data_IF_199155313892
#
_entry.id   IF_199155313892
#
_cell.length_a   1.000
_cell.length_b   1.000
_cell.length_c   1.000
_cell.angle_alpha   90.00
_cell.angle_beta   90.00
_cell.angle_gamma   90.00
#
_symmetry.space_group_name_H-M   'P 1'
#
loop_
_entity.id
_entity.type
_entity.pdbx_description
1 polymer ?
#
# COMPACT_ATOMS: atom_id res chain seq x y z
N UNK A 1 -1.71 -8.20 -5.33
CA UNK A 1 -0.48 -7.35 -5.90
C UNK A 1 -0.46 -8.43 -6.68
N UNK A 2 -0.57 -7.98 -8.39
CA UNK A 2 -0.63 -9.07 -9.33
C UNK A 2 1.15 -9.22 -9.70
N UNK A 3 1.62 -10.05 -9.69
CA UNK A 3 3.24 -10.03 -9.63
C UNK A 3 3.76 -10.30 -11.05
N UNK A 4 3.29 -8.61 -11.31
CA UNK A 4 4.41 -8.13 -12.53
C UNK A 4 5.72 -8.21 -12.20
N UNK A 5 6.68 -8.42 -13.20
CA UNK A 5 7.95 -9.09 -13.23
C UNK A 5 8.53 -8.19 -12.93
N UNK A 6 8.90 -7.26 -11.42
CA UNK A 6 9.82 -6.19 -11.99
C UNK A 6 11.16 -6.26 -11.82
N UNK A 7 11.36 -6.21 -13.46
CA UNK A 7 12.58 -6.36 -13.87
C UNK A 7 13.51 -5.27 -13.66
N UNK A 8 14.31 -5.28 -12.98
CA UNK A 8 14.89 -3.94 -13.70
C UNK A 8 16.12 -3.83 -14.47
N UNK A 9 15.28 -2.71 -15.34
CA UNK A 9 16.02 -2.56 -16.96
C UNK A 9 17.46 -2.90 -16.91
N UNK A 10 17.90 -3.81 -17.28
CA UNK A 10 19.52 -3.66 -17.45
C UNK A 10 20.29 -3.52 -18.26
N UNK A 11 19.59 -1.77 -18.61
CA UNK A 11 20.12 -1.44 -19.83
C UNK A 11 21.95 -1.52 -19.78
N UNK A 12 21.98 -2.33 -21.02
CA UNK A 12 23.20 -2.75 -21.77
C UNK A 12 23.63 -1.78 -22.26
N UNK A 13 23.58 -0.79 -21.69
CA UNK A 13 24.20 0.30 -22.61
C UNK A 13 25.58 0.17 -22.67
N UNK A 14 26.41 -0.30 -22.20
CA UNK A 14 27.39 -0.28 -21.11
C UNK A 14 28.51 -0.33 -22.33
N UNK A 15 28.35 -0.58 -23.79
CA UNK A 15 29.64 -0.75 -24.67
C UNK A 15 29.73 0.58 -25.43
N UNK A 16 29.77 2.03 -25.57
CA UNK A 16 29.63 2.43 -26.61
C UNK A 16 30.49 3.46 -26.19
N UNK A 17 31.24 3.89 -25.35
CA UNK A 17 32.73 4.23 -24.94
C UNK A 17 33.69 3.89 -25.28
N UNK A 18 34.24 4.63 -26.27
CA UNK A 18 35.52 4.25 -27.00
C UNK A 18 36.52 4.21 -25.93
N UNK A 19 36.59 2.39 -25.30
CA UNK A 19 37.87 2.34 -25.18
C UNK A 19 39.17 2.29 -25.84
N UNK A 20 39.79 3.28 -25.76
CA UNK A 20 41.41 3.56 -26.22
C UNK A 20 42.22 3.33 -24.96
N UNK A 21 42.00 2.09 -24.71
CA UNK A 21 43.32 1.44 -23.73
C UNK A 21 43.53 0.02 -23.80
N UNK A 22 45.02 -0.03 -24.65
CA UNK A 22 45.84 -1.07 -25.23
C UNK A 22 44.97 -2.57 -23.99
N UNK A 23 43.75 -2.92 -24.45
CA UNK A 23 43.28 -4.17 -24.31
C UNK A 23 44.41 -5.58 -24.70
N UNK A 24 44.75 -6.33 -23.99
CA UNK A 24 45.50 -7.47 -24.23
C UNK A 24 44.94 -8.60 -25.16
N UNK A 25 45.46 -8.91 -26.24
CA UNK A 25 44.41 -9.39 -27.22
C UNK A 25 43.84 -10.66 -26.90
N UNK A 26 44.29 -10.96 -25.42
CA UNK A 26 43.54 -12.22 -24.89
C UNK A 26 42.16 -11.77 -24.21
N UNK A 27 42.14 -10.47 -24.01
CA UNK A 27 40.63 -9.92 -23.67
C UNK A 27 39.84 -9.51 -25.01
N UNK A 28 40.53 -9.43 -26.24
CA UNK A 28 39.90 -9.05 -27.18
C UNK A 28 38.52 -10.01 -27.24
N UNK A 29 39.24 -11.20 -27.24
CA UNK A 29 37.68 -12.39 -27.49
C UNK A 29 36.84 -12.78 -26.88
N UNK A 30 36.86 -12.49 -25.18
CA UNK A 30 36.34 -12.06 -24.34
C UNK A 30 35.02 -10.89 -24.55
N UNK A 31 35.68 -9.63 -24.76
CA UNK A 31 34.75 -8.91 -25.51
C UNK A 31 34.02 -9.25 -26.59
N UNK A 32 35.04 -9.36 -27.61
CA UNK A 32 33.89 -9.91 -29.26
C UNK A 32 32.78 -10.59 -28.33
N UNK A 33 33.47 -11.95 -27.84
CA UNK A 33 31.87 -12.62 -27.61
C UNK A 33 30.35 -12.17 -26.53
N UNK A 34 31.05 -11.05 -25.91
CA UNK A 34 30.06 -10.13 -25.27
C UNK A 34 29.35 -9.48 -26.24
N UNK A 35 29.85 -8.50 -26.93
CA UNK A 35 29.25 -7.76 -28.12
C UNK A 35 28.37 -8.49 -28.87
N UNK A 36 28.76 -10.08 -29.35
CA UNK A 36 28.19 -10.98 -30.19
C UNK A 36 26.71 -11.19 -28.91
N UNK A 37 26.54 -11.31 -28.41
CA UNK A 37 25.81 -11.75 -27.45
C UNK A 37 24.70 -10.71 -27.04
N UNK A 38 25.18 -9.31 -26.72
CA UNK A 38 24.47 -8.23 -26.80
C UNK A 38 23.89 -8.33 -28.47
N UNK A 39 24.53 -8.31 -29.62
CA UNK A 39 23.86 -8.36 -30.60
C UNK A 39 22.67 -9.38 -30.80
N UNK A 40 23.16 -10.74 -31.21
CA UNK A 40 22.30 -11.84 -31.33
C UNK A 40 21.35 -12.40 -30.40
N UNK A 41 21.77 -12.04 -28.86
CA UNK A 41 20.68 -12.72 -27.24
C UNK A 41 21.16 -13.93 -27.19
N UNK A 42 21.90 -14.88 -27.93
CA UNK A 42 22.01 -16.34 -27.63
C UNK A 42 23.24 -16.60 -26.89
N UNK A 43 22.98 -17.35 -25.73
CA UNK A 43 23.37 -17.71 -24.79
C UNK A 43 24.92 -18.44 -24.79
N UNK A 44 24.93 -19.16 -26.08
CA UNK A 44 26.27 -19.78 -26.44
C UNK A 44 27.45 -18.29 -26.48
N UNK A 45 27.08 -17.44 -26.94
CA UNK A 45 27.95 -16.67 -27.15
C UNK A 45 28.73 -15.88 -25.38
N UNK A 46 27.65 -16.16 -24.56
CA UNK A 46 28.08 -16.33 -22.98
C UNK A 46 28.68 -17.18 -22.32
N UNK A 47 28.56 -18.34 -22.76
CA UNK A 47 29.11 -19.81 -22.66
C UNK A 47 30.59 -19.59 -23.09
N UNK A 48 30.53 -19.57 -24.75
CA UNK A 48 32.11 -18.50 -24.95
C UNK A 48 33.03 -17.74 -24.61
N UNK A 49 32.26 -16.69 -23.69
CA UNK A 49 32.96 -15.65 -23.28
C UNK A 49 33.84 -16.36 -21.97
N UNK A 50 32.62 -17.15 -20.98
CA UNK A 50 33.09 -18.13 -20.22
C UNK A 50 34.47 -18.87 -20.37
N UNK A 51 34.06 -19.21 -21.09
CA UNK A 51 35.60 -20.27 -22.04
C UNK A 51 36.81 -19.57 -21.73
N UNK A 52 36.40 -18.27 -22.56
CA UNK A 52 37.89 -17.87 -22.52
C UNK A 52 38.35 -16.93 -21.98
N UNK A 53 37.43 -16.62 -20.68
CA UNK A 53 37.96 -15.72 -19.48
C UNK A 53 38.24 -17.06 -18.68
N UNK A 54 37.64 -18.06 -18.58
CA UNK A 54 38.92 -19.11 -17.12
C UNK A 54 39.96 -20.04 -18.21
N UNK A 55 39.99 -19.91 -19.58
CA UNK A 55 41.22 -20.16 -19.83
C UNK A 55 42.70 -19.38 -19.56
N UNK A 56 42.16 -17.92 -19.47
CA UNK A 56 43.10 -16.54 -19.47
C UNK A 56 43.40 -16.87 -17.85
N UNK A 57 42.81 -17.19 -17.26
CA UNK A 57 42.66 -17.30 -15.62
C UNK A 57 43.76 -18.04 -15.43
N UNK A 58 43.47 -19.34 -15.90
CA UNK A 58 44.31 -20.59 -16.22
C UNK A 58 46.07 -20.32 -16.49
N UNK A 59 46.05 -19.74 -17.68
CA UNK A 59 47.16 -19.68 -17.90
C UNK A 59 48.34 -18.01 -17.12
N UNK A 60 47.48 -17.65 -16.67
CA UNK A 60 48.25 -16.05 -15.91
C UNK A 60 47.80 -16.57 -14.37
N UNK A 61 48.47 -17.44 -13.56
CA UNK A 61 47.89 -17.66 -12.20
C UNK A 61 48.03 -16.96 -11.28
N UNK A 62 48.13 -15.12 -11.92
CA UNK A 62 48.34 -14.26 -10.90
C UNK A 62 47.13 -13.74 -10.95
N UNK A 63 46.49 -14.01 -10.09
CA UNK A 63 45.19 -13.75 -9.56
C UNK A 63 44.49 -12.76 -9.52
N UNK A 64 45.73 -11.35 -9.74
CA UNK A 64 45.92 -9.94 -9.12
C UNK A 64 45.52 -9.23 -10.23
N UNK A 65 44.88 -9.99 -11.21
CA UNK A 65 45.07 -8.93 -12.28
C UNK A 65 43.49 -8.44 -12.57
N UNK A 66 43.45 -7.03 -11.74
CA UNK A 66 41.95 -6.72 -11.81
C UNK A 66 40.79 -6.96 -12.66
N UNK A 67 41.49 -6.69 -13.79
CA UNK A 67 40.73 -6.28 -15.25
C UNK A 67 39.77 -7.73 -15.65
N UNK A 68 40.90 -8.66 -15.68
CA UNK A 68 40.27 -10.27 -15.71
C UNK A 68 39.49 -10.50 -14.79
N UNK A 69 39.57 -10.08 -13.69
CA UNK A 69 38.86 -10.72 -12.80
C UNK A 69 37.40 -9.57 -12.40
N UNK A 70 37.54 -8.54 -12.90
CA UNK A 70 35.94 -7.43 -13.52
C UNK A 70 35.38 -8.46 -14.66
N UNK A 71 35.93 -8.65 -15.71
CA UNK A 71 35.10 -9.37 -16.84
C UNK A 71 34.59 -10.74 -16.43
N UNK A 72 35.63 -11.54 -15.71
CA UNK A 72 34.50 -12.86 -15.20
C UNK A 72 33.44 -12.31 -14.56
N UNK A 73 33.65 -11.37 -13.34
CA UNK A 73 32.09 -10.93 -12.62
C UNK A 73 31.12 -10.33 -13.40
N UNK A 74 31.27 -9.90 -14.53
CA UNK A 74 30.37 -9.27 -16.00
C UNK A 74 29.96 -10.28 -16.12
N UNK A 75 31.08 -11.34 -16.86
CA UNK A 75 30.19 -12.92 -17.70
C UNK A 75 29.25 -13.83 -16.77
N UNK A 76 30.06 -14.32 -15.41
CA UNK A 76 29.74 -14.87 -13.92
C UNK A 76 28.07 -14.02 -14.26
N UNK A 77 28.08 -13.22 -13.47
CA UNK A 77 26.73 -12.40 -13.39
C UNK A 77 25.77 -12.35 -14.25
N UNK A 78 26.01 -12.04 -15.38
CA UNK A 78 25.33 -12.30 -17.05
C UNK A 78 24.67 -13.66 -16.87
N UNK A 79 25.70 -14.45 -16.82
CA UNK A 79 24.95 -15.98 -16.88
C UNK A 79 24.12 -16.40 -15.94
N UNK A 80 24.19 -16.08 -14.85
CA UNK A 80 23.11 -16.20 -13.64
C UNK A 80 22.14 -15.57 -13.82
N UNK A 81 22.09 -14.36 -14.60
CA UNK A 81 20.79 -13.64 -14.57
C UNK A 81 20.06 -13.62 -15.32
N UNK A 82 20.69 -14.18 -16.90
CA UNK A 82 20.33 -14.80 -18.15
C UNK A 82 19.91 -16.39 -17.93
N UNK A 83 20.67 -16.98 -17.57
CA UNK A 83 20.54 -18.65 -18.23
C UNK A 83 19.62 -19.11 -16.76
N UNK A 84 18.60 -18.62 -16.39
CA UNK A 84 17.62 -18.79 -14.99
C UNK A 84 17.39 -20.31 -15.48
N UNK A 85 17.24 -21.12 -16.55
CA UNK A 85 17.44 -22.73 -16.24
C UNK A 85 18.53 -23.51 -16.37
N UNK A 86 19.80 -22.67 -16.36
CA UNK A 86 21.18 -23.33 -15.77
C UNK A 86 21.52 -24.33 -17.39
N UNK A 87 21.25 -23.79 -18.85
CA UNK A 87 21.12 -24.48 -19.84
C UNK A 87 22.67 -24.68 -19.90
N UNK A 88 23.14 -23.43 -19.55
CA UNK A 88 24.80 -23.53 -19.55
C UNK A 88 25.28 -24.79 -18.77
N UNK A 89 24.53 -25.18 -17.85
CA UNK A 89 25.04 -26.25 -16.91
C UNK A 89 26.24 -25.74 -15.88
N UNK A 90 26.20 -24.90 -15.40
CA UNK A 90 26.98 -24.11 -14.60
C UNK A 90 26.53 -25.37 -12.82
N UNK A 91 27.74 -25.38 -12.23
CA UNK A 91 27.15 -26.14 -10.74
C UNK A 91 26.90 -25.60 -10.32
N UNK A 92 26.12 -26.26 -9.08
CA UNK A 92 25.44 -25.84 -8.10
C UNK A 92 25.69 -24.59 -7.51
N UNK A 93 26.87 -24.32 -6.80
CA UNK A 93 27.75 -23.59 -6.28
C UNK A 93 28.27 -22.15 -7.06
N UNK A 94 28.02 -22.04 -8.30
CA UNK A 94 28.35 -21.26 -9.30
C UNK A 94 27.74 -19.64 -8.58
N UNK A 95 26.63 -19.43 -7.96
CA UNK A 95 25.91 -18.43 -8.13
C UNK A 95 26.84 -17.97 -6.41
N UNK A 96 26.83 -18.63 -5.44
CA UNK A 96 27.72 -18.83 -4.23
C UNK A 96 28.86 -18.31 -4.28
N UNK A 97 30.05 -18.87 -5.28
CA UNK A 97 31.14 -18.54 -5.99
C UNK A 97 31.37 -17.17 -6.85
N UNK A 98 29.92 -16.88 -7.59
CA UNK A 98 30.33 -15.59 -8.04
C UNK A 98 30.19 -14.59 -7.20
N UNK A 99 29.10 -14.34 -6.20
CA UNK A 99 29.15 -13.83 -5.17
C UNK A 99 30.59 -12.96 -4.45
N UNK A 100 30.82 -14.43 -3.74
CA UNK A 100 32.12 -14.31 -2.60
C UNK A 100 33.12 -13.20 -3.93
N UNK A 101 33.20 -13.93 -5.11
CA UNK A 101 34.03 -13.35 -6.09
C UNK A 101 34.06 -11.78 -5.96
N UNK A 102 32.48 -11.53 -6.22
CA UNK A 102 32.10 -10.02 -6.45
C UNK A 102 32.57 -8.76 -5.00
N UNK A 103 31.90 -9.53 -3.96
CA UNK A 103 32.24 -8.80 -2.86
C UNK A 103 33.79 -8.63 -2.65
N UNK A 104 34.95 -10.00 -2.92
CA UNK A 104 36.50 -9.44 -2.51
C UNK A 104 36.55 -8.36 -4.28
N UNK A 105 35.76 -8.70 -5.01
CA UNK A 105 35.99 -6.84 -6.19
C UNK A 105 35.64 -5.53 -5.29
N UNK A 106 34.55 -5.85 -5.01
CA UNK A 106 34.31 -4.50 -4.06
C UNK A 106 35.35 -3.56 -3.60
N UNK A 107 36.36 -5.04 -2.82
CA UNK A 107 37.46 -4.48 -1.58
C UNK A 107 38.70 -4.09 -2.06
N UNK A 108 38.59 -4.05 -3.63
CA UNK A 108 40.15 -3.54 -4.27
C UNK A 108 40.37 -2.20 -4.66
N UNK A 109 41.37 -1.90 -4.33
CA UNK A 109 41.70 -0.05 -4.50
C UNK A 109 41.42 0.65 -5.59
N UNK A 110 41.42 -0.34 -6.69
CA UNK A 110 41.47 0.36 -8.06
C UNK A 110 40.17 0.08 -8.28
N UNK A 111 39.08 -0.53 -7.87
CA UNK A 111 37.35 -0.82 -8.56
C UNK A 111 37.01 0.06 -9.46
N UNK A 112 37.51 1.60 -8.84
CA UNK A 112 36.26 2.81 -9.38
C UNK A 112 36.85 2.91 -10.74
N UNK A 113 37.77 2.33 -11.52
CA UNK A 113 37.93 2.41 -12.94
C UNK A 113 36.89 1.70 -13.88
N UNK A 114 36.73 0.53 -13.15
CA UNK A 114 35.45 -0.30 -13.61
C UNK A 114 34.19 -0.14 -12.93
N UNK A 115 33.55 1.00 -12.89
CA UNK A 115 32.26 1.19 -12.41
C UNK A 115 31.28 1.10 -13.41
N UNK A 116 30.83 0.88 -14.68
CA UNK A 116 30.11 0.75 -15.54
C UNK A 116 30.30 -0.99 -15.40
N UNK A 117 31.36 -1.47 -15.55
CA UNK A 117 31.17 -2.91 -14.97
C UNK A 117 30.97 -3.55 -13.91
N UNK A 118 30.97 -2.93 -13.00
CA UNK A 118 30.34 -3.57 -11.22
C UNK A 118 29.19 -2.85 -11.54
N UNK A 119 28.45 -2.07 -11.87
CA UNK A 119 27.31 -1.35 -11.73
C UNK A 119 26.00 -2.68 -12.51
N UNK A 120 27.06 -3.11 -13.74
CA UNK A 120 26.04 -4.13 -14.77
C UNK A 120 26.04 -5.60 -13.26
N UNK A 121 26.92 -5.84 -12.89
CA UNK A 121 27.20 -6.90 -12.20
C UNK A 121 26.47 -6.58 -10.74
N UNK A 122 26.35 -5.86 -10.37
CA UNK A 122 25.42 -5.51 -9.27
C UNK A 122 23.95 -5.37 -9.65
N UNK A 123 23.46 -5.14 -10.91
CA UNK A 123 22.26 -5.05 -11.43
C UNK A 123 21.97 -6.67 -11.87
N UNK A 124 22.92 -7.12 -12.34
CA UNK A 124 22.54 -8.62 -12.71
C UNK A 124 22.54 -9.58 -11.06
N UNK A 125 23.15 -9.51 -10.43
CA UNK A 125 22.90 -10.15 -8.97
C UNK A 125 22.06 -9.58 -8.44
N UNK A 126 21.61 -8.60 -8.56
CA UNK A 126 20.04 -7.74 -7.75
C UNK A 126 19.09 -8.63 -8.47
N UNK A 127 18.89 -8.34 -9.73
CA UNK A 127 17.89 -9.42 -10.48
C UNK A 127 17.70 -10.81 -9.95
N UNK A 128 18.83 -11.31 -9.96
CA UNK A 128 18.28 -12.62 -9.26
C UNK A 128 18.34 -13.16 -7.58
N UNK A 129 18.58 -12.12 -6.99
CA UNK A 129 18.34 -12.00 -5.30
C UNK A 129 16.57 -11.92 -5.56
N UNK A 130 16.13 -10.67 -6.65
CA UNK A 130 14.63 -10.43 -6.53
C UNK A 130 13.93 -11.60 -6.84
N UNK A 131 14.71 -12.55 -8.06
CA UNK A 131 14.22 -14.13 -8.54
C UNK A 131 13.45 -14.62 -7.14
N UNK A 132 14.93 -14.73 -6.52
CA UNK A 132 14.87 -15.67 -5.75
C UNK A 132 13.51 -15.51 -4.44
N UNK A 133 13.83 -14.21 -4.32
CA UNK A 133 13.02 -13.53 -3.37
C UNK A 133 11.26 -14.27 -3.48
N UNK A 134 10.41 -13.50 -4.79
CA UNK A 134 9.54 -14.18 -5.51
C UNK A 134 9.41 -15.37 -5.89
N UNK A 135 10.22 -16.02 -5.61
CA UNK A 135 10.67 -17.96 -5.26
C UNK A 135 9.76 -18.55 -3.93
N UNK A 136 10.24 -18.11 -3.10
CA UNK A 136 10.15 -17.48 -1.68
C UNK A 136 8.89 -17.44 -1.34
N UNK A 137 8.14 -16.41 -2.29
CA UNK A 137 7.22 -15.82 -1.53
C UNK A 137 5.93 -16.74 -2.29
N UNK A 138 6.53 -17.21 -3.15
CA UNK A 138 5.27 -18.34 -3.97
C UNK A 138 4.88 -19.87 -2.96
N UNK A 139 5.54 -19.76 -1.83
CA UNK A 139 5.74 -20.90 -1.21
C UNK A 139 5.18 -20.18 0.45
N UNK A 140 5.02 -18.91 0.35
CA UNK A 140 4.85 -18.15 1.68
C UNK A 140 5.80 -18.21 2.86
N UNK A 141 7.33 -18.13 2.30
CA UNK A 141 8.60 -18.18 3.10
C UNK A 141 8.62 -16.75 3.04
N UNK A 142 8.23 -15.84 3.90
CA UNK A 142 8.33 -14.83 3.66
C UNK A 142 9.81 -14.16 4.62
N UNK A 143 10.16 -14.88 5.53
CA UNK A 143 11.85 -15.04 5.97
C UNK A 143 12.61 -14.76 5.12
N UNK A 144 12.65 -16.00 4.46
CA UNK A 144 13.80 -15.98 3.04
C UNK A 144 13.61 -15.13 1.87
N UNK A 145 12.34 -14.96 1.61
CA UNK A 145 12.26 -13.72 0.67
C UNK A 145 12.51 -12.52 1.50
N UNK A 146 12.64 -11.74 2.18
CA UNK A 146 13.03 -10.36 2.81
C UNK A 146 14.05 -10.82 3.04
N UNK A 147 14.96 -11.76 3.40
CA UNK A 147 16.56 -11.85 3.23
C UNK A 147 16.60 -11.37 1.85
N UNK A 148 16.16 -12.34 0.61
CA UNK A 148 16.64 -11.89 -0.96
C UNK A 148 16.69 -10.69 -1.33
N UNK A 149 15.79 -9.78 -0.67
CA UNK A 149 14.89 -8.71 -1.05
C UNK A 149 16.64 -7.67 -0.63
N UNK A 150 16.59 -7.87 0.69
CA UNK A 150 17.48 -7.31 1.52
C UNK A 150 18.99 -7.22 0.71
N UNK A 151 19.11 -8.38 0.31
CA UNK A 151 20.84 -8.43 -0.32
C UNK A 151 20.84 -7.86 -1.52
N UNK A 152 19.67 -7.81 -2.69
CA UNK A 152 19.23 -7.53 -3.63
C UNK A 152 19.08 -5.82 -3.72
N UNK A 153 18.87 -5.32 -2.17
CA UNK A 153 18.57 -3.65 -2.06
C UNK A 153 20.30 -3.36 -1.77
N UNK A 154 20.70 -3.97 -1.47
CA UNK A 154 22.52 -3.68 -0.87
C UNK A 154 23.48 -3.53 -2.13
N UNK A 155 22.68 -4.51 -3.63
CA UNK A 155 23.72 -3.82 -4.68
C UNK A 155 22.83 -2.79 -5.20
N UNK A 156 21.63 -2.74 -5.89
CA UNK A 156 20.82 -0.82 -5.75
C UNK A 156 20.03 -1.17 -5.01
N UNK A 157 20.99 0.24 -4.40
CA UNK A 157 20.07 0.80 -3.26
C UNK A 157 19.32 1.82 -3.53
N UNK A 158 19.38 2.50 -4.88
CA UNK A 158 18.80 3.30 -5.57
C UNK A 158 17.30 2.58 -5.93
N UNK A 159 17.29 1.70 -6.24
CA UNK A 159 16.09 0.99 -6.82
C UNK A 159 14.86 0.59 -5.85
N UNK A 160 14.41 2.11 -5.96
CA UNK A 160 13.30 2.36 -5.25
C UNK A 160 11.99 1.42 -4.45
N UNK A 161 11.52 0.36 -5.51
CA UNK A 161 10.53 -0.59 -5.86
C UNK A 161 10.91 -1.72 -4.83
N UNK A 162 12.18 -1.60 -4.56
CA UNK A 162 12.82 -2.83 -3.71
C UNK A 162 12.44 -2.53 -2.25
N UNK A 163 11.71 -1.04 -1.68
CA UNK A 163 11.40 -1.02 -0.43
C UNK A 163 9.94 -1.43 -0.36
N UNK A 164 8.99 -1.42 -1.14
CA UNK A 164 8.00 -1.85 -0.94
C UNK A 164 7.74 -3.33 -0.68
N UNK A 165 8.97 -4.16 -0.89
CA UNK A 165 8.89 -5.53 -0.91
C UNK A 165 9.47 -6.26 0.24
N UNK A 166 10.26 -4.86 1.05
CA UNK A 166 10.89 -5.37 1.95
C UNK A 166 9.74 -5.31 2.84
N UNK A 167 9.04 -4.17 2.93
CA UNK A 167 8.28 -3.36 3.33
C UNK A 167 6.56 -4.47 3.26
N UNK A 168 6.76 -5.15 2.71
CA UNK A 168 5.54 -5.95 2.23
C UNK A 168 5.61 -7.48 3.00
N UNK A 169 7.35 -7.83 2.61
CA UNK A 169 7.33 -9.07 3.67
C UNK A 169 7.96 -8.97 5.29
N UNK A 170 8.37 -7.85 5.33
CA UNK A 170 8.31 -7.78 7.09
C UNK A 170 6.97 -7.35 7.69
N UNK A 171 5.69 -6.78 6.81
CA UNK A 171 4.57 -6.96 7.30
C UNK A 171 3.71 -7.87 7.71
N UNK A 172 4.30 -8.68 6.40
CA UNK A 172 3.80 -10.71 6.78
C UNK A 172 4.54 -11.31 7.51
N UNK A 173 5.74 -10.60 8.32
CA UNK A 173 6.55 -10.98 9.52
C UNK A 173 5.94 -10.38 10.95
N UNK A 174 4.78 -9.70 10.32
CA UNK A 174 4.66 -8.63 12.16
C UNK A 174 5.53 -7.79 12.22
N UNK A 175 6.61 -7.78 11.93
CA UNK A 175 7.39 -6.34 11.99
C UNK A 175 7.32 -5.61 11.46
N UNK A 176 5.97 -4.83 11.81
CA UNK A 176 5.36 -3.72 11.64
C UNK A 176 6.01 -2.25 11.30
N UNK A 177 6.96 -2.52 12.39
CA UNK A 177 7.84 -0.91 12.79
C UNK A 177 8.83 -0.90 11.37
N UNK A 178 9.25 -1.95 11.35
CA UNK A 178 10.68 -2.26 9.97
C UNK A 178 9.69 -1.61 8.41
N UNK A 179 8.51 -2.59 8.43
CA UNK A 179 7.92 -2.45 7.38
C UNK A 179 7.14 -1.00 7.30
N UNK A 180 7.03 0.08 7.95
CA UNK A 180 6.60 1.31 8.09
C UNK A 180 7.72 2.53 7.74
N UNK A 181 8.74 1.69 7.77
CA UNK A 181 10.11 2.62 7.92
C UNK A 181 10.47 2.67 6.48
N UNK A 182 10.14 1.48 5.66
CA UNK A 182 10.31 1.18 4.17
C UNK A 182 9.19 1.68 3.17
N UNK A 183 8.13 1.40 3.95
CA UNK A 183 7.06 2.55 3.40
C UNK A 183 7.10 4.08 3.16
N UNK A 184 7.30 4.71 4.46
CA UNK A 184 8.02 5.94 4.91
C UNK A 184 8.95 6.43 3.80
N UNK A 185 10.04 5.97 3.12
CA UNK A 185 10.94 6.25 2.40
C UNK A 185 10.51 5.85 1.35
N UNK A 186 9.75 4.95 0.66
CA UNK A 186 8.88 4.78 -0.95
C UNK A 186 8.06 6.33 -0.87
N UNK A 187 7.44 6.79 0.16
CA UNK A 187 6.41 7.92 0.50
C UNK A 187 7.34 9.29 -0.23
N UNK A 188 8.42 9.12 0.52
CA UNK A 188 9.29 10.48 0.68
C UNK A 188 9.67 11.18 -0.48
N UNK A 189 9.61 10.27 -1.86
CA UNK A 189 10.18 10.03 -2.78
C UNK A 189 9.17 9.96 -4.27
N UNK A 190 9.41 10.68 -5.39
CA UNK A 190 8.58 10.97 -6.51
C UNK A 190 7.61 9.70 -7.06
N UNK A 191 7.82 8.66 -6.57
CA UNK A 191 7.82 7.56 -6.74
C UNK A 191 6.31 7.14 -6.01
N UNK A 192 5.63 7.47 -5.07
CA UNK A 192 4.48 7.67 -4.04
C UNK A 192 3.49 7.23 -5.26
N UNK A 193 2.86 5.70 -4.90
CA UNK A 193 1.77 5.51 -5.61
C UNK A 193 0.66 5.20 -4.57
N UNK A 194 -0.59 5.32 -4.69
CA UNK A 194 -1.28 5.27 -3.90
C UNK A 194 -1.92 3.37 -3.24
N UNK A 195 -1.03 2.53 -3.70
CA UNK A 195 -0.91 1.24 -2.84
C UNK A 195 0.06 1.19 -2.11
N UNK A 196 1.26 2.20 -2.19
CA UNK A 196 2.51 2.24 -1.19
C UNK A 196 1.48 3.41 0.40
N UNK A 197 0.63 4.11 -0.11
CA UNK A 197 0.25 5.06 0.90
C UNK A 197 -0.25 4.32 1.56
N UNK A 198 -2.04 3.90 0.87
CA UNK A 198 -2.38 2.90 1.80
C UNK A 198 -2.16 1.69 2.61
N UNK A 199 -0.68 1.54 1.96
CA UNK A 199 0.07 0.30 2.58
C UNK A 199 0.54 0.79 4.31
N UNK A 200 1.20 2.14 4.00
CA UNK A 200 1.55 2.67 5.15
C UNK A 200 0.70 3.07 5.63
N UNK A 201 -0.22 3.91 5.26
CA UNK A 201 -1.75 3.86 6.60
C UNK A 201 -2.20 2.67 7.22
N UNK A 202 -2.07 1.71 6.65
CA UNK A 202 -2.93 0.25 7.17
C UNK A 202 -1.63 -0.21 8.42
N UNK A 203 -0.56 -0.05 7.88
CA UNK A 203 0.62 -0.87 8.89
C UNK A 203 0.68 0.38 10.18
N UNK A 204 0.53 1.86 10.51
CA UNK A 204 0.54 2.47 11.27
C UNK A 204 -1.08 2.33 11.74
N UNK A 205 -2.24 1.78 11.28
CA UNK A 205 -3.55 1.71 11.85
C UNK A 205 -3.15 0.45 12.79
N UNK A 206 -2.68 -0.90 12.23
CA UNK A 206 -2.23 -2.08 13.09
C UNK A 206 -1.33 -1.67 14.51
N UNK A 207 -0.97 -0.97 14.23
CA UNK A 207 0.14 -0.32 15.62
C UNK A 207 -0.30 0.98 16.74
N UNK A 208 -1.61 1.06 15.78
CA UNK A 208 -2.37 2.21 16.47
C UNK A 208 -2.05 3.62 16.94
N UNK A 209 -1.08 3.82 15.94
CA UNK A 209 -0.32 4.99 15.72
C UNK A 209 -1.57 5.68 14.25
N UNK A 210 -2.55 6.05 14.14
CA UNK A 210 -3.53 6.78 13.63
C UNK A 210 -3.19 7.83 13.48
N UNK A 211 -2.38 8.72 14.51
CA UNK A 211 -2.00 9.91 13.86
C UNK A 211 -1.15 9.97 12.44
N UNK A 212 0.13 8.84 12.66
CA UNK A 212 0.84 8.58 11.60
C UNK A 212 0.09 8.51 10.15
N UNK A 213 -0.73 7.43 10.51
CA UNK A 213 -1.71 7.31 9.26
C UNK A 213 -2.45 8.39 8.83
N UNK A 214 -2.78 9.16 9.24
CA UNK A 214 -3.67 10.38 9.21
C UNK A 214 -2.79 10.85 7.73
N UNK A 215 -1.83 11.55 8.65
CA UNK A 215 -0.30 12.02 8.43
C UNK A 215 -0.03 11.71 6.82
N UNK A 216 0.08 10.46 6.70
CA UNK A 216 0.81 9.43 5.36
C UNK A 216 -0.45 10.10 4.37
N UNK A 217 -1.67 9.83 4.72
CA UNK A 217 -3.19 9.96 3.83
C UNK A 217 -2.76 11.34 3.26
N UNK A 218 -2.79 12.38 4.07
CA UNK A 218 -2.94 13.69 4.02
C UNK A 218 -1.84 13.99 2.75
N UNK A 219 -0.30 13.30 3.28
CA UNK A 219 0.47 13.60 2.43
C UNK A 219 0.38 12.83 0.78
N UNK A 220 -0.03 11.80 0.80
CA UNK A 220 -1.11 10.90 -0.45
C UNK A 220 -2.01 11.77 -1.14
N UNK A 221 -2.86 12.29 -0.61
CA UNK A 221 -3.80 13.59 -1.11
C UNK A 221 -3.03 14.53 -1.71
N UNK A 222 -2.28 15.21 -1.07
CA UNK A 222 -1.20 16.20 -2.13
C UNK A 222 -0.81 15.93 -2.83
N UNK A 223 0.02 14.73 -3.38
CA UNK A 223 0.50 14.62 -4.23
C UNK A 223 -0.88 13.38 -5.42
N UNK A 224 -1.68 13.10 -4.98
CA UNK A 224 -2.75 12.39 -5.80
C UNK A 224 -4.10 13.02 -5.20
N UNK A 225 -3.93 14.66 -5.81
CA UNK A 225 -5.53 14.81 -5.27
C UNK A 225 -6.95 14.60 -5.53
N UNK A 226 -6.64 13.69 -6.74
CA UNK A 226 -8.07 12.97 -7.34
C UNK A 226 -8.44 11.83 -7.21
N UNK A 227 -7.40 11.12 -6.23
CA UNK A 227 -7.28 9.58 -5.57
C UNK A 227 -8.51 9.41 -4.95
N UNK A 228 -9.51 8.88 -5.14
CA UNK A 228 -11.14 8.46 -3.94
C UNK A 228 -10.39 7.43 -2.68
N UNK A 229 -9.19 6.84 -3.38
CA UNK A 229 -9.24 5.38 -2.47
C UNK A 229 -8.78 6.19 -0.61
N UNK A 230 -7.79 7.02 -1.53
CA UNK A 230 -7.02 7.40 0.08
C UNK A 230 -7.88 9.23 0.52
N UNK A 231 -8.59 9.76 -0.05
CA UNK A 231 -9.75 10.52 0.33
C UNK A 231 -11.09 9.68 1.77
N UNK A 232 -11.37 8.36 0.86
CA UNK A 232 -12.25 7.55 2.06
C UNK A 232 -11.14 7.25 3.01
N UNK A 233 -10.44 6.50 2.88
CA UNK A 233 -9.15 6.23 4.23
C UNK A 233 -9.37 6.78 5.15
N UNK A 234 -8.90 8.35 4.96
CA UNK A 234 -8.89 9.06 5.59
C UNK A 234 -9.90 9.92 6.26
N UNK A 235 -11.30 9.95 5.46
CA UNK A 235 -12.48 10.24 6.07
C UNK A 235 -13.11 8.94 7.06
N UNK A 236 -12.71 7.76 6.44
CA UNK A 236 -13.24 6.49 7.62
C UNK A 236 -12.30 6.87 9.03
N UNK A 237 -10.94 6.96 8.84
CA UNK A 237 -10.45 7.30 10.40
C UNK A 237 -10.97 7.99 11.01
N UNK A 238 -11.54 9.50 10.66
CA UNK A 238 -12.00 10.58 11.42
C UNK A 238 -13.58 10.01 11.67
N UNK A 239 -14.01 9.47 10.47
CA UNK A 239 -15.34 8.68 11.48
C UNK A 239 -15.45 7.82 12.61
N UNK A 240 -14.49 6.56 12.20
CA UNK A 240 -14.26 5.76 13.66
C UNK A 240 -13.78 6.75 14.55
N UNK A 241 -12.81 7.64 14.86
CA UNK A 241 -12.20 8.72 15.68
C UNK A 241 -13.74 9.59 16.17
N UNK A 242 -14.65 9.37 15.82
CA UNK A 242 -15.90 10.67 16.05
C UNK A 242 -15.24 12.04 16.13
N UNK A 243 -14.06 12.15 15.41
CA UNK A 243 -13.33 13.59 15.01
C UNK A 243 -14.42 14.22 13.85
N UNK A 244 -15.42 14.82 14.13
CA UNK A 244 -16.19 15.20 13.14
C UNK A 244 -15.74 16.58 12.54
N UNK A 245 -15.20 17.28 13.45
CA UNK A 245 -14.32 18.89 12.92
C UNK A 245 -13.48 18.44 11.78
N UNK A 246 -12.77 17.47 12.03
CA UNK A 246 -11.58 17.00 10.99
C UNK A 246 -12.49 16.58 9.77
N UNK A 247 -13.29 15.71 10.01
CA UNK A 247 -14.35 15.13 9.01
C UNK A 247 -15.17 15.86 7.67
N UNK A 248 -15.77 17.10 8.63
CA UNK A 248 -16.28 17.75 8.08
C UNK A 248 -15.65 18.72 6.62
N UNK A 249 -14.70 19.28 6.48
CA UNK A 249 -13.93 19.64 5.39
C UNK A 249 -14.23 18.49 4.08
N UNK A 250 -13.94 17.22 4.12
CA UNK A 250 -13.64 16.12 3.54
C UNK A 250 -15.03 16.06 3.09
N UNK A 251 -16.21 16.21 3.42
CA UNK A 251 -17.60 16.06 2.79
C UNK A 251 -18.01 16.54 1.82
N UNK A 252 -17.71 17.61 1.21
CA UNK A 252 -18.83 17.77 -0.02
C UNK A 252 -17.59 17.16 -0.98
N UNK A 253 -16.21 16.65 -1.13
CA UNK A 253 -15.69 16.02 -2.23
C UNK A 253 -16.38 14.53 -2.07
N UNK A 254 -16.52 14.01 -0.73
CA UNK A 254 -17.06 12.72 -0.52
C UNK A 254 -18.12 12.25 -1.34
N UNK A 255 -19.42 13.51 -1.04
CA UNK A 255 -20.49 13.21 -1.74
C UNK A 255 -20.60 13.42 -3.29
N UNK A 256 -19.82 14.24 -3.52
CA UNK A 256 -19.28 14.61 -5.19
C UNK A 256 -19.13 13.78 -5.77
N UNK A 257 -18.05 12.71 -4.99
CA UNK A 257 -17.42 11.31 -5.75
C UNK A 257 -18.45 9.97 -5.92
N UNK A 258 -19.14 10.29 -4.77
CA UNK A 258 -20.10 9.38 -4.49
C UNK A 258 -21.83 9.83 -3.77
N UNK A 259 -22.48 10.35 -4.83
CA UNK A 259 -23.90 11.16 -4.68
C UNK A 259 -24.53 9.93 -3.82
N UNK A 260 -24.78 8.75 -4.85
CA UNK A 260 -25.65 8.02 -4.64
C UNK A 260 -25.20 6.40 -4.01
N UNK A 261 -24.31 6.83 -2.75
CA UNK A 261 -23.85 5.40 -2.08
C UNK A 261 -24.42 5.60 -0.88
N UNK A 262 -25.32 4.81 -0.09
CA UNK A 262 -26.43 5.89 1.21
C UNK A 262 -25.42 5.67 2.43
N UNK A 263 -24.18 5.02 2.67
CA UNK A 263 -23.46 5.09 3.77
C UNK A 263 -22.55 6.27 3.73
N UNK A 264 -22.02 6.71 2.70
CA UNK A 264 -21.18 7.70 2.70
C UNK A 264 -22.29 9.15 2.59
N UNK A 265 -23.63 9.00 2.16
CA UNK A 265 -24.69 9.84 2.45
C UNK A 265 -25.23 10.04 4.08
N UNK A 266 -25.10 8.80 4.61
CA UNK A 266 -25.40 9.09 5.89
C UNK A 266 -24.77 9.34 7.17
N UNK A 267 -22.90 8.63 6.87
CA UNK A 267 -22.09 9.52 7.56
C UNK A 267 -21.88 10.87 7.27
N UNK A 268 -22.00 11.46 6.26
CA UNK A 268 -22.20 13.12 5.95
C UNK A 268 -23.19 13.61 6.32
N UNK A 269 -24.18 13.04 7.12
CA UNK A 269 -25.70 13.69 7.68
C UNK A 269 -25.24 13.13 9.05
N UNK A 270 -24.42 12.16 9.35
CA UNK A 270 -24.57 12.32 10.89
C UNK A 270 -23.38 13.13 11.76
N UNK A 271 -22.06 13.64 10.13
CA UNK A 271 -21.37 14.38 10.57
C UNK A 271 -21.94 15.77 10.59
N UNK A 272 -22.36 16.19 10.31
CA UNK A 272 -23.60 17.51 9.69
C UNK A 272 -24.15 17.43 10.85
N UNK A 273 -24.97 16.69 11.77
CA UNK A 273 -25.95 16.74 12.74
C UNK A 273 -24.69 17.24 14.10
N UNK A 274 -23.93 16.45 14.27
CA UNK A 274 -22.65 16.13 15.01
C UNK A 274 -22.00 17.95 15.28
N UNK A 275 -21.84 18.17 14.30
CA UNK A 275 -21.54 20.34 13.95
C UNK A 275 -22.35 21.17 13.71
N UNK A 276 -23.77 20.78 14.69
CA UNK A 276 -25.03 21.50 14.64
C UNK A 276 -25.63 22.33 13.32
N UNK A 277 -24.96 21.50 12.29
CA UNK A 277 -25.57 22.03 10.93
C UNK A 277 -26.87 21.16 10.62
N UNK A 278 -27.77 21.60 11.32
CA UNK A 278 -29.24 20.40 11.08
C UNK A 278 -29.65 20.65 9.82
N UNK A 279 -29.93 21.69 9.03
CA UNK A 279 -30.74 21.94 7.54
C UNK A 279 -29.64 21.18 6.94
N UNK A 280 -28.42 20.66 6.77
CA UNK A 280 -27.84 20.00 6.19
C UNK A 280 -27.81 18.69 6.52
N UNK A 281 -27.80 18.15 7.91
CA UNK A 281 -28.10 16.83 8.17
C UNK A 281 -29.49 16.52 7.72
N UNK A 282 -30.41 17.27 7.92
CA UNK A 282 -32.07 16.96 7.24
C UNK A 282 -31.97 16.28 6.07
N UNK A 283 -31.65 17.33 5.17
CA UNK A 283 -31.27 17.16 4.07
C UNK A 283 -30.98 15.53 3.66
N UNK A 284 -29.18 14.96 4.19
CA UNK A 284 -28.68 14.33 3.61
C UNK A 284 -29.28 12.75 4.33
N UNK A 285 -30.06 13.02 5.30
CA UNK A 285 -30.86 12.05 6.12
C UNK A 285 -32.15 11.32 5.62
N UNK A 286 -32.80 12.41 4.72
CA UNK A 286 -33.67 11.69 3.70
C UNK A 286 -33.02 11.49 2.54
N UNK A 287 -31.96 11.98 2.21
CA UNK A 287 -31.42 11.50 0.54
C UNK A 287 -30.95 10.24 1.26
N UNK A 288 -30.27 9.79 2.45
CA UNK A 288 -29.83 8.41 2.53
C UNK A 288 -31.44 7.42 2.74
N UNK A 289 -32.32 8.18 3.03
CA UNK A 289 -33.62 7.10 3.30
C UNK A 289 -34.50 7.04 1.59
N UNK A 290 -34.09 7.82 0.47
CA UNK A 290 -35.01 7.59 -0.29
C UNK A 290 -33.70 6.78 -1.17
N UNK A 291 -32.22 6.75 -1.06
CA UNK A 291 -31.47 5.54 -1.09
C UNK A 291 -31.46 3.90 -0.59
N UNK A 292 -32.37 4.51 0.66
CA UNK A 292 -32.21 2.97 1.16
C UNK A 292 -33.73 3.15 2.10
N UNK A 293 -34.80 2.83 1.76
CA UNK A 293 -35.89 3.09 2.51
C UNK A 293 -35.97 2.49 3.97
N UNK A 294 -35.54 1.20 4.23
CA UNK A 294 -35.45 0.30 5.21
C UNK A 294 -34.04 0.33 5.79
N UNK A 295 -33.41 1.46 5.67
CA UNK A 295 -32.16 1.52 6.68
C UNK A 295 -32.80 2.13 7.68
N UNK A 296 -32.66 1.62 8.90
CA UNK A 296 -32.88 1.92 10.40
C UNK A 296 -32.02 3.55 10.95
N UNK A 297 -30.67 3.46 10.93
CA UNK A 297 -29.97 4.06 11.13
C UNK A 297 -30.20 5.30 10.60
N UNK A 298 -30.60 6.20 9.46
CA UNK A 298 -30.81 7.25 8.86
C UNK A 298 -32.37 7.58 9.30
N UNK A 299 -33.36 6.52 9.52
CA UNK A 299 -34.57 7.05 9.70
C UNK A 299 -34.56 7.61 11.25
N UNK A 300 -34.18 6.19 12.34
CA UNK A 300 -33.74 6.59 13.40
C UNK A 300 -33.25 7.95 13.88
N UNK A 301 -31.89 8.08 13.36
CA UNK A 301 -31.36 9.34 13.65
C UNK A 301 -31.67 10.69 12.93
N UNK A 302 -32.44 10.81 11.86
CA UNK A 302 -33.58 11.71 11.60
C UNK A 302 -34.69 12.08 12.69
N UNK A 303 -35.21 10.97 13.36
CA UNK A 303 -36.30 11.31 14.65
C UNK A 303 -35.73 11.71 15.60
N UNK A 304 -34.25 11.44 16.00
CA UNK A 304 -33.52 12.64 16.63
C UNK A 304 -33.07 14.01 16.39
N UNK A 305 -33.14 14.31 15.35
CA UNK A 305 -32.71 15.43 14.80
C UNK A 305 -33.45 16.50 15.14
N UNK A 306 -35.06 15.78 14.78
CA UNK A 306 -36.62 16.62 14.90
C UNK A 306 -36.55 16.75 16.15
N UNK A 307 -36.16 16.00 17.13
CA UNK A 307 -36.58 16.53 18.48
C UNK A 307 -35.32 17.17 19.13
N UNK A 308 -34.13 17.27 18.81
CA UNK A 308 -33.32 17.86 19.08
C UNK A 308 -33.60 19.47 18.49
N UNK A 309 -34.20 19.80 17.10
CA UNK A 309 -34.43 20.92 16.82
C UNK A 309 -35.82 21.58 17.44
N UNK A 310 -36.97 20.22 18.07
CA UNK A 310 -37.71 20.76 18.87
C UNK A 310 -37.25 21.49 19.85
N UNK A 311 -36.05 21.40 20.64
CA UNK A 311 -35.45 21.80 21.81
C UNK A 311 -35.16 23.36 21.56
N UNK A 312 -34.67 23.49 20.68
CA UNK A 312 -34.00 24.76 19.82
C UNK A 312 -35.23 26.40 19.54
N UNK A 313 -36.38 25.55 18.93
CA UNK A 313 -37.28 26.39 18.75
C UNK A 313 -38.18 26.91 19.56
N UNK A 314 -39.10 28.17 19.24
CA UNK A 314 -40.12 28.13 19.84
C UNK A 314 -41.39 27.54 19.82
N UNK A 315 -42.51 27.60 20.80
CA UNK A 315 -43.33 26.49 20.96
C UNK A 315 -44.21 26.15 19.86
N UNK A 316 -44.41 27.08 19.35
CA UNK A 316 -45.24 26.81 17.76
C UNK A 316 -44.30 25.83 16.90
N UNK A 317 -43.16 26.08 16.32
CA UNK A 317 -42.65 25.03 15.63
C UNK A 317 -41.75 24.20 16.39
N UNK A 318 -41.01 24.09 17.76
CA UNK A 318 -41.19 23.22 18.70
C UNK A 318 -42.43 22.05 18.50
N UNK A 319 -43.47 21.83 18.42
CA UNK A 319 -44.71 21.09 18.20
C UNK A 319 -44.65 20.33 17.19
N UNK A 320 -44.21 21.46 16.16
CA UNK A 320 -44.37 20.63 14.66
C UNK A 320 -43.04 19.93 14.54
N UNK A 321 -41.81 20.33 15.22
CA UNK A 321 -40.29 19.31 14.88
C UNK A 321 -40.95 18.26 15.75
N UNK A 322 -41.22 18.26 16.92
CA UNK A 322 -42.13 16.79 17.94
C UNK A 322 -42.70 15.98 16.99
N UNK A 323 -43.83 16.59 16.32
CA UNK A 323 -44.72 15.80 15.61
C UNK A 323 -43.89 14.72 14.56
N UNK A 324 -42.87 15.78 13.75
CA UNK A 324 -41.93 15.03 12.30
C UNK A 324 -40.94 14.12 13.57
N UNK A 325 -40.57 14.22 14.99
CA UNK A 325 -39.63 12.88 15.64
C UNK A 325 -40.54 12.03 15.56
N UNK A 326 -41.43 12.41 16.19
CA UNK A 326 -42.82 11.17 16.46
C UNK A 326 -43.01 10.12 15.13
N UNK A 327 -42.89 10.46 14.24
CA UNK A 327 -43.24 10.03 12.83
C UNK A 327 -42.13 8.85 12.19
N UNK A 328 -41.10 9.77 12.27
CA UNK A 328 -39.65 8.92 11.76
C UNK A 328 -39.17 8.22 12.65
N UNK A 329 -39.54 8.06 14.31
CA UNK A 329 -39.05 7.49 15.74
C UNK A 329 -40.22 6.49 15.36
N UNK A 330 -41.81 6.32 15.03
CA UNK A 330 -42.33 5.61 15.08
C UNK A 330 -41.88 4.19 13.48
N UNK A 331 -42.08 5.01 12.35
CA UNK A 331 -41.10 4.23 11.23
C UNK A 331 -40.26 3.36 11.37
N UNK A 332 -38.96 3.68 12.29
CA UNK A 332 -37.56 3.64 13.36
C UNK A 332 -38.23 2.25 13.83
N UNK A 333 -39.09 2.52 14.89
CA UNK A 333 -39.74 1.19 15.55
C UNK A 333 -40.45 -0.14 14.99
N UNK A 334 -41.26 0.65 13.78
CA UNK A 334 -41.86 -0.66 12.40
C UNK A 334 -40.40 -1.67 12.22
N UNK A 335 -39.12 -0.80 11.99
CA UNK A 335 -38.09 -1.83 11.26
C UNK A 335 -37.67 -2.49 12.49
N UNK A 336 -37.34 -2.11 13.39
CA UNK A 336 -36.68 -2.71 14.57
C UNK A 336 -37.39 -2.79 15.76
N UNK A 337 -38.47 -3.19 15.62
CA UNK A 337 -40.04 -3.11 17.42
C UNK A 337 -38.95 -3.76 18.50
N UNK A 338 -37.81 -4.00 18.90
CA UNK A 338 -37.60 -4.28 20.31
C UNK A 338 -35.84 -3.60 20.30
N UNK A 339 -35.94 -2.58 19.49
CA UNK A 339 -34.60 -1.47 19.89
C UNK A 339 -35.34 -0.66 21.16
N UNK A 340 -34.14 -1.27 22.38
CA UNK A 340 -34.79 -0.23 23.42
C UNK A 340 -34.47 1.35 23.51
N UNK A 341 -33.41 1.64 22.83
CA UNK A 341 -32.76 3.47 22.12
C UNK A 341 -34.47 3.97 21.75
N UNK A 342 -34.82 2.95 20.67
CA UNK A 342 -35.95 3.89 19.53
C UNK A 342 -37.31 3.88 20.85
N UNK A 343 -37.20 2.89 21.86
CA UNK A 343 -38.71 2.94 22.62
C UNK A 343 -38.31 3.86 23.42
N UNK A 344 -36.99 4.01 24.60
CA UNK A 344 -36.95 5.03 25.40
C UNK A 344 -37.18 6.25 24.77
N UNK A 345 -36.87 6.78 23.20
CA UNK A 345 -36.89 8.01 22.66
C UNK A 345 -38.52 8.23 22.34
N UNK A 346 -39.18 7.12 21.66
CA UNK A 346 -40.41 7.40 21.38
C UNK A 346 -41.42 7.80 22.85
N UNK A 347 -40.69 7.14 23.96
CA UNK A 347 -41.37 6.92 25.45
C UNK A 347 -41.48 9.19 25.60
N UNK A 348 -40.39 9.26 25.58
CA UNK A 348 -40.04 11.13 25.64
C UNK A 348 -40.70 11.70 24.61
N UNK A 349 -40.86 11.28 23.75
CA UNK A 349 -41.59 12.55 22.62
C UNK A 349 -43.29 12.08 23.14
N UNK A 350 -43.90 10.95 23.03
CA UNK A 350 -45.18 10.66 23.20
C UNK A 350 -45.33 11.28 24.95
N UNK A 351 -44.13 11.30 25.97
CA UNK A 351 -44.57 12.43 27.13
C UNK A 351 -44.39 13.39 26.73
N UNK A 352 -44.16 14.24 25.75
CA UNK A 352 -43.76 15.50 25.45
C UNK A 352 -45.34 15.83 24.66
N UNK A 353 -45.42 15.27 24.20
CA UNK A 353 -46.88 15.65 22.97
C UNK A 353 -48.34 14.83 24.08
N UNK A 354 -48.19 15.05 25.00
CA UNK A 354 -49.54 14.32 26.11
C UNK A 354 -50.07 12.96 25.48
N UNK A 355 -49.31 12.39 24.67
CA UNK A 355 -49.94 10.90 24.16
C UNK A 355 -50.10 9.53 24.63
N UNK A 356 -50.85 9.68 26.00
CA UNK A 356 -51.04 8.78 26.92
C UNK A 356 -51.24 7.34 26.85
N UNK A 357 -52.11 7.11 25.73
CA UNK A 357 -52.24 5.83 25.24
C UNK A 357 -51.15 5.10 24.78
N UNK A 358 -50.39 5.86 23.65
CA UNK A 358 -49.26 5.02 23.18
C UNK A 358 -47.75 5.42 24.10
N UNK A 359 -47.94 5.89 24.82
CA UNK A 359 -46.99 5.88 26.36
C UNK A 359 -46.70 4.96 26.94
N UNK A 360 -48.62 4.23 27.30
CA UNK A 360 -48.79 3.47 28.15
C UNK A 360 -48.11 1.96 27.38
N UNK A 361 -48.39 1.87 26.11
CA UNK A 361 -48.32 0.77 25.40
C UNK A 361 -46.64 0.61 25.45
N UNK A 362 -46.16 2.07 25.16
CA UNK A 362 -44.15 1.96 24.90
C UNK A 362 -43.98 1.02 26.26
N UNK A 363 -44.49 1.79 27.66
CA UNK A 363 -44.09 1.42 28.95
C UNK A 363 -44.12 0.12 29.28
N UNK A 364 -45.36 -0.78 28.79
CA UNK A 364 -45.37 -2.20 29.24
C UNK A 364 -44.42 -2.88 28.23
N UNK A 365 -44.23 -2.22 26.77
CA UNK A 365 -43.12 -3.16 25.97
C UNK A 365 -41.82 -2.63 26.77
N UNK A 366 -41.26 -1.73 26.92
CA UNK A 366 -40.29 -1.80 27.79
C UNK A 366 -40.35 -2.35 29.28
N UNK A 367 -40.91 -2.72 29.72
CA UNK A 367 -40.86 -3.56 30.66
C UNK A 367 -40.85 -4.79 30.62
N UNK A 368 -41.24 -5.44 29.34
CA UNK A 368 -40.91 -6.90 29.27
C UNK A 368 -40.02 -6.98 28.37
N UNK A 369 -39.27 -6.30 27.80
CA UNK A 369 -37.85 -6.26 27.51
C UNK A 369 -36.68 -6.26 28.60
N UNK A 370 -36.75 -5.30 29.61
CA UNK A 370 -36.08 -5.55 30.35
C UNK A 370 -36.32 -6.26 31.67
N UNK A 371 -37.41 -7.50 31.77
CA UNK A 371 -38.04 -8.25 32.99
C UNK A 371 -37.49 -9.80 32.08
N UNK A 372 -36.93 -9.67 31.04
CA UNK A 372 -35.59 -10.94 30.17
C UNK A 372 -34.44 -10.45 30.67
#
# INVERSE_FOLDING_TARGET
MNGRKIIISVLLILFTTSFAFAQSEMLKGVVNSLAYYKQRKELKFLGNAKKSIDSLLKLAPDTNVLEQNVYRAVINSAILYIDSLNTLNQPENYFRKTVEQVDILNTRKKIYKYQPEMDFVRQCLANVYIRKAFAYIKISDYTNAGTMFLKAHRYVPSFKPLNAYIAYTNNKLGDVITAAKYYDNLIKTDSAKTDYIEAASNVYKAVGDTAKAIDILKRGRRLMPADKFLLLDEANIYNNKHDYESLGPLLPQLLDINPNNPDIVFVAANCYDHLYQYDKAESLYLHAIDLNSSAYDPIFNLGLLYLKKSALKKRGDANKNLGFAQQWLEKANEISPNDVNCLQVLQLVYSKTDNKDQLDKINNKLKQLTNQ
#
